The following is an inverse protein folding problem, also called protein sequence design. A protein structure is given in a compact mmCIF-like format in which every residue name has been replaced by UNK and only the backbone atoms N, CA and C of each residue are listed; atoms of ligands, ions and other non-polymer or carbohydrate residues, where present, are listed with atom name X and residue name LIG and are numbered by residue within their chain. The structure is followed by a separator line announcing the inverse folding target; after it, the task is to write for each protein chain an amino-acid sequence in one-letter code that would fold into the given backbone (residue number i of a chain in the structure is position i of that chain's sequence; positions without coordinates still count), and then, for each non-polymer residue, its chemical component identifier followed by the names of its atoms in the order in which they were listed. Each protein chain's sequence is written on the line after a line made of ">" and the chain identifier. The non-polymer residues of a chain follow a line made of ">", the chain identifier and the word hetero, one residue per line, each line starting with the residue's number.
data_IF_973632572380
#
_entry.id   IF_973632572380
#
_cell.length_a   1.000
_cell.length_b   1.000
_cell.length_c   1.000
_cell.angle_alpha   90.00
_cell.angle_beta   90.00
_cell.angle_gamma   90.00
#
_symmetry.space_group_name_H-M   'P 1'
#
loop_
_entity.id
_entity.type
_entity.pdbx_description
1 polymer ?
#
# COMPACT_ATOMS: atom_id res chain seq x y z
N UNK A 1 -46.52 -20.71 -5.42
CA UNK A 1 -46.38 -19.64 -6.28
C UNK A 1 -46.71 -18.16 -5.96
N UNK A 2 -44.93 -18.42 -5.23
CA UNK A 2 -44.70 -16.61 -4.92
C UNK A 2 -42.88 -16.83 -4.91
N UNK A 3 -42.36 -17.09 -6.29
CA UNK A 3 -40.94 -16.66 -6.19
C UNK A 3 -40.28 -15.73 -6.56
N UNK A 4 -40.94 -14.48 -6.05
CA UNK A 4 -40.56 -13.09 -6.62
C UNK A 4 -40.69 -12.04 -5.49
N UNK A 5 -39.60 -12.28 -4.72
CA UNK A 5 -39.16 -11.10 -3.36
C UNK A 5 -37.28 -11.50 -3.34
N UNK A 6 -36.48 -11.94 -4.10
CA UNK A 6 -35.40 -11.76 -4.00
C UNK A 6 -34.69 -10.87 -4.80
N UNK A 7 -35.14 -9.83 -5.57
CA UNK A 7 -34.45 -8.93 -6.57
C UNK A 7 -34.72 -7.34 -5.81
N UNK A 8 -34.38 -6.97 -5.13
CA UNK A 8 -34.12 -5.49 -4.55
C UNK A 8 -33.05 -5.38 -3.68
N UNK A 9 -31.87 -6.07 -3.94
CA UNK A 9 -30.23 -5.12 -3.57
C UNK A 9 -29.03 -5.38 -4.18
N UNK A 10 -29.89 -5.56 -5.94
CA UNK A 10 -28.21 -5.80 -6.55
C UNK A 10 -28.30 -3.94 -6.73
N UNK A 11 -27.83 -3.30 -5.91
CA UNK A 11 -27.27 -1.98 -6.52
C UNK A 11 -25.87 -1.19 -5.73
N UNK A 12 -24.90 -1.73 -5.73
CA UNK A 12 -23.51 -0.94 -6.14
C UNK A 12 -22.52 -1.72 -7.42
N UNK A 13 -22.52 -2.24 -8.65
CA UNK A 13 -22.48 -2.59 -9.57
C UNK A 13 -20.53 -2.73 -9.56
N UNK A 14 -19.93 -3.66 -8.70
CA UNK A 14 -18.53 -4.29 -8.79
C UNK A 14 -18.71 -5.14 -9.99
N UNK A 15 -17.98 -4.30 -10.83
CA UNK A 15 -17.68 -5.32 -12.11
C UNK A 15 -17.05 -7.06 -12.01
N UNK A 16 -17.29 -7.70 -12.52
CA UNK A 16 -16.78 -8.79 -12.55
C UNK A 16 -14.70 -8.95 -12.52
N UNK A 17 -14.11 -8.39 -12.82
CA UNK A 17 -12.72 -7.83 -13.01
C UNK A 17 -12.42 -7.36 -11.30
N UNK A 18 -13.35 -6.30 -11.01
CA UNK A 18 -12.57 -5.55 -9.57
C UNK A 18 -13.14 -6.44 -8.43
N UNK A 19 -14.19 -7.65 -8.81
CA UNK A 19 -14.22 -8.51 -7.52
C UNK A 19 -12.93 -9.51 -7.50
N UNK A 20 -12.77 -9.99 -8.78
CA UNK A 20 -11.24 -10.89 -8.92
C UNK A 20 -9.99 -10.09 -8.64
N UNK A 21 -9.79 -9.21 -8.60
CA UNK A 21 -8.92 -8.30 -8.54
C UNK A 21 -8.98 -7.79 -6.64
N UNK A 22 -9.89 -7.74 -6.05
CA UNK A 22 -9.78 -7.46 -4.40
C UNK A 22 -9.36 -8.88 -3.87
N UNK A 23 -10.77 -10.02 -4.19
CA UNK A 23 -9.95 -11.53 -3.92
C UNK A 23 -8.88 -12.21 -3.96
N UNK A 24 -8.23 -12.03 -5.38
CA UNK A 24 -6.87 -11.85 -5.08
C UNK A 24 -5.62 -11.38 -4.51
N UNK A 25 -6.36 -9.86 -4.29
CA UNK A 25 -5.38 -9.18 -3.34
C UNK A 25 -5.48 -9.58 -1.82
N UNK A 26 -6.20 -9.88 -1.71
CA UNK A 26 -7.04 -10.42 -0.27
C UNK A 26 -6.75 -11.57 0.06
N UNK A 27 -6.58 -12.57 -0.94
CA UNK A 27 -5.90 -13.94 -0.85
C UNK A 27 -4.31 -13.56 -0.58
N UNK A 28 -3.53 -12.83 -1.78
CA UNK A 28 -2.12 -13.12 -1.21
C UNK A 28 -1.45 -12.12 -0.30
N UNK A 29 -2.37 -11.80 0.32
CA UNK A 29 -2.46 -10.83 2.15
C UNK A 29 -2.63 -12.16 3.23
N UNK A 30 -3.51 -12.91 2.89
CA UNK A 30 -3.95 -14.00 4.14
C UNK A 30 -3.08 -14.97 3.76
N UNK A 31 -2.68 -15.91 3.07
CA UNK A 31 -2.35 -16.82 2.52
C UNK A 31 -0.84 -16.66 2.66
N UNK A 32 -0.15 -15.50 2.69
CA UNK A 32 1.29 -14.98 3.39
C UNK A 32 1.69 -16.15 2.41
N UNK A 33 2.77 -16.43 3.01
CA UNK A 33 4.14 -18.05 2.27
C UNK A 33 3.45 -18.87 1.30
N UNK A 34 2.40 -19.03 1.28
CA UNK A 34 1.45 -19.81 0.34
C UNK A 34 1.03 -19.03 -1.13
N UNK A 35 1.06 -19.98 -2.24
CA UNK A 35 0.88 -19.54 -3.35
C UNK A 35 -0.66 -19.86 -3.38
N UNK A 36 -1.30 -18.66 -4.42
CA UNK A 36 -2.54 -18.45 -4.46
C UNK A 36 -3.12 -18.98 -5.96
N UNK A 37 -4.16 -19.63 -5.96
CA UNK A 37 -4.15 -20.98 -7.12
C UNK A 37 -5.91 -20.27 -7.66
N UNK A 38 -6.05 -20.79 -9.09
CA UNK A 38 -7.10 -19.98 -9.40
C UNK A 38 -8.53 -20.69 -9.00
N UNK A 39 -8.29 -21.78 -8.16
CA UNK A 39 -9.42 -22.48 -7.67
C UNK A 39 -9.86 -21.36 -6.43
N UNK A 40 -9.14 -21.34 -5.87
CA UNK A 40 -9.71 -20.66 -4.33
C UNK A 40 -9.69 -19.37 -4.72
N UNK A 41 -9.10 -18.21 -6.10
CA UNK A 41 -9.73 -17.32 -6.27
C UNK A 41 -11.23 -17.19 -6.71
N UNK A 42 -11.57 -18.42 -7.89
CA UNK A 42 -13.10 -18.52 -8.02
C UNK A 42 -13.72 -18.71 -6.88
N UNK A 43 -13.54 -19.36 -5.87
CA UNK A 43 -14.39 -19.86 -4.53
C UNK A 43 -14.48 -18.58 -3.97
N UNK A 44 -13.53 -17.96 -3.73
CA UNK A 44 -13.79 -16.78 -2.64
C UNK A 44 -14.81 -15.57 -3.69
N UNK A 45 -14.46 -15.29 -4.73
CA UNK A 45 -14.57 -14.29 -5.66
C UNK A 45 -16.71 -14.41 -6.08
N UNK A 46 -16.82 -15.84 -6.24
CA UNK A 46 -18.49 -16.48 -6.41
C UNK A 46 -18.38 -16.33 -8.01
N UNK A 47 -17.34 -16.35 -8.91
CA UNK A 47 -17.09 -15.77 -10.37
C UNK A 47 -16.84 -17.35 -10.75
N UNK A 48 -17.94 -17.64 -11.47
CA UNK A 48 -17.49 -18.49 -12.83
C UNK A 48 -16.03 -18.79 -13.44
N UNK A 49 -15.63 -19.75 -13.86
CA UNK A 49 -14.33 -20.12 -14.44
C UNK A 49 -14.49 -19.56 -15.93
N UNK A 50 -15.47 -19.76 -16.35
CA UNK A 50 -15.88 -19.17 -17.73
C UNK A 50 -15.61 -17.30 -17.95
N UNK A 51 -16.29 -16.67 -16.46
CA UNK A 51 -16.20 -15.63 -16.65
C UNK A 51 -14.79 -14.96 -16.10
N UNK A 52 -14.02 -15.44 -15.76
CA UNK A 52 -12.64 -15.16 -15.00
C UNK A 52 -11.87 -15.17 -16.51
N UNK A 53 -12.16 -16.23 -17.58
CA UNK A 53 -10.82 -16.14 -18.44
C UNK A 53 -11.68 -15.21 -19.87
N UNK A 54 -12.91 -14.67 -19.75
CA UNK A 54 -13.43 -13.38 -20.65
C UNK A 54 -12.77 -12.66 -19.68
N UNK A 55 -12.59 -12.09 -18.88
CA UNK A 55 -11.95 -10.61 -18.44
C UNK A 55 -9.86 -10.76 -18.47
N UNK A 56 -9.69 -11.91 -17.58
CA UNK A 56 -8.16 -12.30 -17.89
C UNK A 56 -7.65 -13.62 -18.51
N UNK A 57 -6.94 -13.44 -19.61
CA UNK A 57 -6.62 -14.40 -20.26
C UNK A 57 -6.00 -15.85 -19.34
N UNK A 58 -5.32 -15.27 -18.21
CA UNK A 58 -4.36 -15.76 -17.49
C UNK A 58 -4.37 -16.08 -16.31
N UNK A 59 -4.75 -16.53 -15.20
CA UNK A 59 -4.10 -15.83 -13.77
C UNK A 59 -2.98 -15.04 -13.07
N UNK A 60 -1.91 -14.97 -14.57
CA UNK A 60 -0.84 -14.18 -14.66
C UNK A 60 -1.69 -12.60 -15.00
N UNK A 61 -2.48 -12.40 -16.15
CA UNK A 61 -3.33 -11.26 -16.31
C UNK A 61 -3.77 -10.21 -15.25
N UNK A 62 -4.68 -11.91 -14.27
CA UNK A 62 -5.20 -11.23 -12.87
C UNK A 62 -3.99 -10.92 -12.06
N UNK A 63 -3.11 -10.95 -11.73
CA UNK A 63 -2.04 -10.62 -10.83
C UNK A 63 -1.86 -9.56 -11.56
N UNK A 64 -1.38 -9.45 -12.30
CA UNK A 64 -1.00 -8.08 -13.26
C UNK A 64 -1.56 -6.62 -12.76
N UNK A 65 -3.44 -7.27 -13.31
CA UNK A 65 -4.04 -5.93 -13.22
C UNK A 65 -4.00 -6.08 -11.47
N UNK A 66 -4.19 -6.79 -10.50
CA UNK A 66 -4.08 -6.78 -9.15
C UNK A 66 -2.99 -6.10 -8.61
N UNK A 67 -1.73 -6.17 -8.92
CA UNK A 67 -0.53 -5.46 -8.60
C UNK A 67 -0.72 -4.01 -9.39
N UNK A 68 -1.14 -3.43 -10.32
CA UNK A 68 -1.36 -2.58 -10.95
C UNK A 68 -2.90 -1.47 -10.18
N UNK A 69 -3.45 -2.06 -9.96
CA UNK A 69 -4.79 -1.55 -8.88
C UNK A 69 -4.04 -1.14 -7.45
N UNK A 70 -2.81 -2.04 -6.95
CA UNK A 70 -2.64 -1.41 -5.54
C UNK A 70 -1.38 -0.62 -5.74
N UNK A 71 -0.76 -0.40 -6.52
CA UNK A 71 0.22 0.48 -7.29
C UNK A 71 -0.25 2.20 -7.68
N UNK A 72 -1.82 1.74 -8.17
CA UNK A 72 -2.36 3.02 -8.14
C UNK A 72 -2.77 3.81 -6.96
N UNK A 73 -3.43 2.92 -5.86
CA UNK A 73 -3.86 2.66 -4.65
C UNK A 73 -2.40 3.65 -3.78
N UNK A 74 -1.29 2.98 -3.71
CA UNK A 74 -0.35 3.49 -3.25
C UNK A 74 0.17 4.90 -3.83
N UNK A 75 0.15 4.98 -5.28
CA UNK A 75 0.47 6.22 -5.72
C UNK A 75 0.13 7.27 -5.13
N UNK A 76 -1.62 7.29 -5.07
CA UNK A 76 -2.43 8.16 -4.53
C UNK A 76 -2.29 8.10 -2.71
N UNK A 77 -1.79 7.57 -2.17
CA UNK A 77 -1.23 8.25 -0.58
C UNK A 77 -0.16 8.44 -0.52
N UNK A 78 0.31 8.34 -1.24
CA UNK A 78 1.86 9.19 -1.59
C UNK A 78 1.53 10.02 -1.99
N UNK A 79 0.93 10.61 -3.00
CA UNK A 79 0.37 12.46 -3.72
C UNK A 79 -0.63 12.73 -2.20
N UNK A 80 -1.25 12.06 -1.14
CA UNK A 80 -1.86 13.03 -0.53
C UNK A 80 -0.84 12.99 0.29
N UNK A 81 -0.52 11.97 0.91
CA UNK A 81 1.13 12.75 1.76
C UNK A 81 1.65 13.70 1.21
N UNK A 82 2.24 13.99 0.25
CA UNK A 82 3.30 14.95 -0.05
C UNK A 82 2.29 16.26 -0.30
N UNK A 83 0.95 16.31 -0.30
CA UNK A 83 -0.18 17.38 -0.38
C UNK A 83 -0.17 18.01 1.47
N UNK A 84 -0.35 16.48 1.84
CA UNK A 84 -0.40 17.56 3.74
C UNK A 84 1.18 17.84 4.28
N UNK A 85 2.07 17.00 4.08
CA UNK A 85 3.56 17.10 4.46
C UNK A 85 3.92 18.65 4.84
N UNK A 86 3.93 19.26 4.11
CA UNK A 86 3.81 20.86 3.96
C UNK A 86 5.41 20.89 4.22
N UNK A 87 6.15 20.02 3.36
CA UNK A 87 7.67 19.81 2.98
C UNK A 87 8.21 20.72 1.74
N UNK A 88 9.25 21.53 1.48
CA UNK A 88 9.51 22.28 0.68
C UNK A 88 10.60 21.41 -0.32
N UNK A 89 11.61 20.20 0.47
CA UNK A 89 12.42 19.73 -0.33
C UNK A 89 12.17 18.03 0.37
N UNK A 90 12.69 17.14 -0.42
CA UNK A 90 12.03 15.78 0.64
C UNK A 90 10.36 15.32 0.58
N UNK A 91 9.64 16.08 -0.26
CA UNK A 91 8.32 15.71 0.09
C UNK A 91 8.16 14.68 -0.32
N UNK A 92 8.52 13.97 -1.80
CA UNK A 92 8.01 12.64 -2.33
C UNK A 92 8.56 11.69 -1.65
N UNK A 93 10.02 11.78 -1.07
CA UNK A 93 10.46 10.91 -0.16
C UNK A 93 10.04 10.51 1.10
N UNK A 94 9.54 11.97 1.91
CA UNK A 94 8.88 11.72 3.19
C UNK A 94 7.47 10.99 2.87
N UNK A 95 7.00 11.15 2.33
CA UNK A 95 5.46 11.05 1.91
C UNK A 95 5.63 9.06 1.48
N UNK A 96 6.91 9.22 0.71
CA UNK A 96 7.32 7.49 0.23
C UNK A 96 7.33 6.26 1.46
N UNK A 97 8.01 7.61 2.95
CA UNK A 97 8.83 6.09 3.37
C UNK A 97 7.54 5.84 4.55
N UNK A 98 6.79 7.43 4.53
CA UNK A 98 5.88 6.92 4.87
C UNK A 98 4.59 5.83 4.86
N UNK A 99 4.10 6.36 3.66
CA UNK A 99 3.55 5.32 3.07
C UNK A 99 3.81 3.70 3.41
N UNK A 100 5.17 3.28 2.69
CA UNK A 100 6.20 2.21 3.19
C UNK A 100 5.73 1.91 4.54
N UNK A 101 5.77 2.32 5.34
CA UNK A 101 5.83 2.13 7.08
C UNK A 101 4.73 2.02 7.32
N UNK A 102 3.83 2.51 6.88
CA UNK A 102 2.24 2.30 7.11
C UNK A 102 1.62 0.99 6.65
N UNK A 103 2.59 1.25 5.70
CA UNK A 103 1.70 -0.85 4.84
C UNK A 103 2.54 -1.77 5.04
N UNK A 104 3.88 -1.42 5.69
CA UNK A 104 4.89 -2.95 6.39
C UNK A 104 3.52 -2.83 8.17
N UNK A 105 3.17 -2.03 8.45
CA UNK A 105 2.34 -1.92 9.90
C UNK A 105 1.27 -2.80 9.27
N UNK A 106 0.54 -2.31 8.39
CA UNK A 106 -1.00 -3.01 7.96
C UNK A 106 -0.75 -4.04 7.19
N UNK A 107 0.33 -4.66 7.15
CA UNK A 107 0.68 -6.28 6.51
C UNK A 107 0.19 -5.96 4.73
N UNK A 108 -0.03 -4.42 4.32
CA UNK A 108 -0.60 -5.07 2.77
C UNK A 108 1.10 -4.69 1.75
N UNK A 109 1.81 -4.34 2.48
CA UNK A 109 3.09 -4.28 1.25
C UNK A 109 3.83 -5.94 1.57
N UNK A 110 3.43 -6.56 2.36
CA UNK A 110 3.53 -8.19 2.04
C UNK A 110 2.90 -8.71 1.07
N UNK A 111 1.75 -8.39 0.64
CA UNK A 111 1.30 -8.45 -0.98
C UNK A 111 2.15 -8.21 -2.02
N UNK A 112 2.91 -6.84 -1.98
CA UNK A 112 3.91 -7.19 -3.18
C UNK A 112 4.87 -7.67 -3.32
N UNK A 113 5.57 -7.99 -2.00
CA UNK A 113 6.56 -8.68 -1.77
C UNK A 113 6.32 -10.73 -1.96
N UNK A 114 5.09 -11.03 -1.94
CA UNK A 114 4.04 -12.09 -2.16
C UNK A 114 4.20 -12.09 -3.59
N UNK A 115 3.94 -11.11 -4.21
CA UNK A 115 3.98 -10.73 -6.19
C UNK A 115 5.05 -11.08 -6.44
N UNK A 116 6.26 -10.18 -6.19
CA UNK A 116 7.37 -10.17 -7.12
C UNK A 116 8.46 -11.46 -6.67
N UNK A 117 8.49 -12.39 -5.34
CA UNK A 117 8.91 -13.61 -5.60
C UNK A 117 8.52 -14.87 -4.96
N UNK A 118 7.21 -15.20 -5.24
CA UNK A 118 6.51 -15.96 -4.89
C UNK A 118 5.76 -16.38 -6.42
N UNK A 119 5.26 -15.85 -7.31
CA UNK A 119 4.48 -15.74 -8.58
C UNK A 119 5.08 -15.93 -9.64
N UNK A 120 6.55 -16.38 -9.43
CA UNK A 120 7.59 -15.98 -10.72
C UNK A 120 6.61 -14.40 -11.68
N UNK A 121 6.23 -13.78 -10.83
CA UNK A 121 5.92 -12.71 -11.70
C UNK A 121 7.08 -11.77 -12.25
N UNK A 122 6.97 -12.55 -14.21
CA UNK A 122 7.61 -11.44 -15.30
C UNK A 122 7.78 -10.20 -14.62
N UNK A 123 9.13 -9.97 -15.30
CA UNK A 123 9.59 -8.59 -15.85
C UNK A 123 8.34 -7.46 -15.46
N UNK A 124 6.75 -7.51 -15.83
CA UNK A 124 6.10 -6.05 -16.28
C UNK A 124 5.86 -5.50 -14.77
N UNK A 125 5.53 -6.29 -13.64
CA UNK A 125 5.16 -5.76 -12.02
C UNK A 125 6.45 -4.60 -11.83
N UNK A 126 7.58 -5.32 -11.86
CA UNK A 126 8.89 -4.58 -12.07
C UNK A 126 9.37 -3.12 -12.62
N UNK A 127 8.73 -3.29 -13.54
CA UNK A 127 9.12 -2.43 -14.58
C UNK A 127 8.02 -1.69 -14.19
N UNK A 128 6.64 -1.76 -14.13
CA UNK A 128 5.41 -0.67 -13.79
C UNK A 128 6.21 0.04 -12.28
N UNK A 129 6.76 -0.70 -11.74
CA UNK A 129 7.39 -0.38 -9.87
C UNK A 129 8.73 1.37 -10.89
N UNK A 130 9.47 0.44 -11.32
CA UNK A 130 10.60 1.61 -11.73
C UNK A 130 10.12 2.37 -12.44
N UNK A 131 8.94 2.36 -13.56
CA UNK A 131 8.58 3.54 -14.55
C UNK A 131 7.62 4.74 -13.76
N UNK A 132 7.05 3.97 -12.83
CA UNK A 132 6.24 4.97 -12.16
C UNK A 132 7.10 5.59 -11.17
N UNK A 133 8.24 5.17 -10.18
CA UNK A 133 9.32 5.32 -9.75
C UNK A 133 10.33 6.71 -10.31
N UNK A 134 10.14 6.21 -11.69
CA UNK A 134 10.99 7.06 -12.64
C UNK A 134 10.64 8.25 -12.62
N UNK A 135 8.91 8.66 -12.84
CA UNK A 135 8.15 9.47 -12.87
C UNK A 135 7.77 10.37 -11.98
N UNK A 136 7.94 10.14 -10.84
CA UNK A 136 7.95 10.47 -9.51
C UNK A 136 9.32 11.58 -9.41
N UNK A 137 10.21 10.82 -9.35
CA UNK A 137 11.47 11.53 -9.53
C UNK A 137 11.69 12.54 -10.36
N UNK A 138 11.12 12.23 -11.89
CA UNK A 138 11.36 13.48 -12.96
C UNK A 138 10.54 14.70 -12.50
N UNK A 139 9.14 14.56 -11.87
CA UNK A 139 8.25 15.51 -11.27
C UNK A 139 9.25 16.23 -10.16
N UNK A 140 10.26 15.64 -9.32
CA UNK A 140 11.01 16.15 -8.24
C UNK A 140 12.49 15.70 -8.39
N UNK A 141 13.17 16.73 -9.18
CA UNK A 141 14.63 16.64 -10.03
C UNK A 141 15.95 16.67 -8.72
N UNK A 142 15.03 17.81 -8.21
CA UNK A 142 16.32 18.20 -6.61
C UNK A 142 15.81 16.66 -5.63
N UNK A 143 14.67 16.18 -5.81
CA UNK A 143 15.08 15.02 -4.62
C UNK A 143 16.07 13.51 -5.54
N UNK A 144 15.96 13.50 -6.99
CA UNK A 144 16.65 12.31 -7.51
C UNK A 144 17.71 12.71 -7.44
N UNK A 145 18.70 13.69 -7.42
CA UNK A 145 20.04 13.76 -6.92
C UNK A 145 20.83 13.80 -5.76
N UNK A 146 19.52 14.06 -4.94
CA UNK A 146 20.18 14.04 -3.89
C UNK A 146 20.06 12.77 -2.54
N UNK A 147 21.96 12.39 -2.15
CA UNK A 147 21.92 11.38 -2.27
C UNK A 147 21.39 10.57 -0.31
N UNK A 148 20.76 11.72 0.52
CA UNK A 148 20.69 11.70 1.93
C UNK A 148 18.60 10.67 1.43
N UNK A 149 18.59 11.57 0.89
CA UNK A 149 16.98 11.26 0.21
C UNK A 149 16.78 9.92 -0.63
N UNK A 150 18.02 9.72 -1.15
CA UNK A 150 18.22 7.98 -2.19
C UNK A 150 18.32 7.01 -1.36
N UNK A 151 19.15 7.05 -0.22
CA UNK A 151 19.62 6.30 0.95
C UNK A 151 17.84 6.16 2.21
N UNK A 152 17.05 7.25 2.02
CA UNK A 152 15.93 7.13 2.95
C UNK A 152 15.02 6.10 2.06
N UNK A 153 14.72 6.31 0.79
CA UNK A 153 14.21 5.08 -0.15
C UNK A 153 15.03 3.72 -0.54
N UNK A 154 15.64 4.00 -0.18
CA UNK A 154 16.56 2.92 -0.27
C UNK A 154 16.28 1.63 0.55
N UNK A 155 16.31 2.24 2.17
CA UNK A 155 15.99 1.94 3.57
C UNK A 155 14.43 1.60 3.89
N UNK A 156 13.71 2.53 3.07
CA UNK A 156 12.24 1.87 3.01
C UNK A 156 12.38 0.71 1.70
N UNK A 157 12.50 0.58 0.79
CA UNK A 157 12.40 -0.66 0.01
C UNK A 157 13.33 -1.63 0.65
N UNK A 158 14.27 -1.80 1.69
CA UNK A 158 14.92 -2.49 2.41
C UNK A 158 13.79 -2.79 2.94
N UNK A 159 12.65 -2.11 4.04
CA UNK A 159 12.52 -2.57 5.42
C UNK A 159 11.26 -3.30 4.63
N UNK A 160 11.05 -3.03 2.87
CA UNK A 160 9.51 -3.69 2.75
C UNK A 160 9.82 -5.08 2.29
N UNK A 161 11.32 -5.27 1.63
CA UNK A 161 12.15 -6.47 1.24
C UNK A 161 11.73 -7.38 2.27
N UNK A 162 12.76 -6.44 3.88
CA UNK A 162 13.30 -7.34 4.86
C UNK A 162 11.66 -8.09 5.60
N UNK A 163 10.94 -7.39 5.57
CA UNK A 163 9.05 -8.08 5.82
C UNK A 163 8.91 -9.56 5.42
N UNK A 164 9.85 -10.39 4.27
CA UNK A 164 10.00 -11.38 3.84
C UNK A 164 10.55 -12.25 4.65
N UNK A 165 11.83 -11.71 5.33
CA UNK A 165 12.72 -12.72 5.67
C UNK A 165 12.64 -12.51 7.12
N UNK A 166 12.37 -11.51 7.96
CA UNK A 166 12.31 -11.32 9.24
C UNK A 166 10.82 -12.19 9.88
N UNK A 167 11.34 -13.27 11.03
CA UNK A 167 10.16 -13.88 11.68
C UNK A 167 9.71 -12.79 12.00
N UNK A 168 7.88 -13.17 12.42
CA UNK A 168 7.41 -12.14 13.11
C UNK A 168 7.75 -11.65 14.49
N UNK A 169 8.64 -10.57 15.37
CA UNK A 169 9.16 -10.88 16.30
C UNK A 169 8.53 -11.25 17.37
N UNK A 170 8.70 -11.97 17.96
CA UNK A 170 8.53 -13.47 18.76
C UNK A 170 7.45 -12.37 20.15
N UNK A 171 8.48 -11.45 20.56
CA UNK A 171 7.96 -10.64 21.43
C UNK A 171 8.38 -8.94 21.26
N UNK A 172 7.63 -8.64 20.13
CA UNK A 172 7.83 -6.84 20.27
C UNK A 172 7.13 -6.18 21.28
N UNK A 173 7.85 -5.55 22.73
CA UNK A 173 6.84 -5.19 23.58
C UNK A 173 6.06 -3.64 23.05
N UNK A 174 4.58 -4.46 23.44
CA UNK A 174 3.29 -2.98 23.03
C UNK A 174 4.31 -1.65 23.03
N UNK A 175 4.14 -0.70 21.98
CA UNK A 175 4.99 0.39 22.20
C UNK A 175 3.53 0.56 22.44
N UNK A 176 3.41 1.03 24.01
CA UNK A 176 2.13 1.86 24.54
C UNK A 176 2.90 3.29 23.83
N UNK A 177 2.49 4.01 22.77
CA UNK A 177 2.82 5.40 22.63
C UNK A 177 1.71 6.32 23.46
N UNK A 178 2.22 6.15 24.68
CA UNK A 178 1.52 7.46 25.20
C UNK A 178 2.21 8.82 24.75
N UNK A 179 1.45 9.96 24.23
CA UNK A 179 1.58 10.88 23.22
C UNK A 179 2.41 11.23 24.23
N UNK A 180 3.81 11.92 23.58
CA UNK A 180 4.64 12.76 23.95
C UNK A 180 4.02 13.97 25.00
N UNK A 181 3.83 14.12 26.09
CA UNK A 181 3.73 15.42 26.86
C UNK A 181 4.67 16.04 26.34
N UNK A 182 4.76 17.23 25.14
CA UNK A 182 5.37 18.50 25.13
C UNK A 182 4.77 19.08 26.13
N UNK A 183 5.97 19.32 27.08
CA UNK A 183 5.70 20.70 28.28
C UNK A 183 5.57 21.82 27.49
N UNK A 184 4.42 22.70 27.30
CA UNK A 184 3.86 24.02 26.76
C UNK A 184 4.69 24.60 28.12
N UNK A 185 6.13 25.18 27.78
CA UNK A 185 6.86 26.32 28.42
C UNK A 185 5.40 27.68 28.57
N UNK A 186 4.85 27.65 29.29
CA UNK A 186 4.03 28.90 29.59
C UNK A 186 5.19 30.09 29.24
N UNK A 187 5.17 30.89 28.34
CA UNK A 187 5.97 32.11 28.57
C UNK A 187 5.55 32.97 29.91
N UNK A 188 6.38 33.24 30.58
CA UNK A 188 6.22 33.49 31.88
C UNK A 188 5.47 35.46 31.84
N UNK A 189 4.39 35.78 32.08
CA UNK A 189 4.23 36.82 32.08
C UNK A 189 4.83 37.59 33.22
N UNK A 190 5.73 38.50 32.73
CA UNK A 190 6.50 39.57 33.18
C UNK A 190 5.64 40.57 34.33
N UNK A 191 6.39 41.00 35.44
CA UNK A 191 5.37 41.98 36.45
C UNK A 191 5.38 42.88 35.92
N UNK A 192 4.11 43.58 36.23
CA UNK A 192 3.31 44.44 35.39
C UNK A 192 4.10 45.46 35.92
N UNK A 193 4.96 46.53 35.37
CA UNK A 193 5.11 47.98 36.30
C UNK A 193 4.48 48.79 35.97
N UNK A 194 4.18 48.53 37.37
CA UNK A 194 3.11 50.26 38.19
C UNK A 194 3.45 51.59 37.84
N UNK A 195 3.60 51.93 37.22
CA UNK A 195 3.78 53.82 36.53
C UNK A 195 3.56 54.38 38.00
N UNK A 196 4.21 55.33 38.68
CA UNK A 196 3.73 56.53 39.23
C UNK A 196 4.59 57.36 38.65
#
# INVERSE_FOLDING_TARGET
>A
MRKALLNATHSSSVRVPGILIRETAALIVRNGRSSVTVSEILEFSGVSRGAMFHHFYSKQDLIDATFASWLQGFSLDVEQKMRTNGLRHGAFTNAYVESVVEGCRRHDVAMLSALIIRLDLTQLPALQWIEWMKKKLATEPSEADDPALKSARLAADGLWLGSLSCPAPANEPKIDIQAPQIPVQRCGHGPSHRLV
#
